data_IF_943807552553
#
_entry.id   IF_943807552553
#
_cell.length_a   1.000
_cell.length_b   1.000
_cell.length_c   1.000
_cell.angle_alpha   90.00
_cell.angle_beta   90.00
_cell.angle_gamma   90.00
#
_symmetry.space_group_name_H-M   'P 1'
#
loop_
_entity.id
_entity.type
_entity.pdbx_description
1 polymer ?
#
# COMPACT_ATOMS: atom_id res chain seq x y z
N UNK A 1 50.90 -25.12 -19.38
CA UNK A 1 49.70 -26.11 -19.20
C UNK A 1 48.65 -25.97 -18.11
N UNK A 2 47.78 -25.81 -18.36
CA UNK A 2 46.54 -25.82 -17.68
C UNK A 2 46.01 -25.36 -16.10
N UNK A 3 45.32 -23.93 -16.40
CA UNK A 3 44.64 -23.69 -15.50
C UNK A 3 43.07 -23.43 -15.83
N UNK A 4 41.92 -24.59 -16.07
CA UNK A 4 40.77 -24.64 -16.04
C UNK A 4 40.08 -24.40 -14.91
N UNK A 5 39.32 -23.19 -14.82
CA UNK A 5 37.97 -23.50 -13.98
C UNK A 5 36.86 -22.51 -14.78
N UNK A 6 36.11 -22.91 -15.09
CA UNK A 6 34.54 -22.64 -15.66
C UNK A 6 33.96 -21.22 -14.59
N UNK A 7 33.36 -20.82 -14.99
CA UNK A 7 31.74 -20.54 -15.28
C UNK A 7 31.96 -19.69 -13.84
N UNK A 8 31.66 -18.66 -13.41
CA UNK A 8 31.15 -17.16 -12.33
C UNK A 8 30.18 -17.41 -13.44
N UNK A 9 28.61 -17.82 -13.02
CA UNK A 9 27.19 -17.76 -13.02
C UNK A 9 27.50 -16.33 -12.74
N UNK A 10 26.94 -15.50 -14.27
CA UNK A 10 26.09 -14.16 -14.45
C UNK A 10 24.68 -14.58 -13.51
N UNK A 11 24.72 -15.16 -11.89
CA UNK A 11 22.93 -15.16 -11.37
C UNK A 11 23.04 -13.56 -10.97
N UNK A 12 22.06 -12.80 -12.01
CA UNK A 12 21.23 -11.44 -11.42
C UNK A 12 20.87 -11.33 -10.28
N UNK A 13 21.97 -10.41 -8.64
CA UNK A 13 21.37 -10.24 -7.60
C UNK A 13 20.04 -9.29 -7.94
N UNK A 14 19.12 -9.41 -8.60
CA UNK A 14 17.83 -8.55 -9.25
C UNK A 14 16.47 -9.58 -8.16
N UNK A 15 16.66 -10.60 -8.71
CA UNK A 15 15.57 -11.66 -8.44
C UNK A 15 15.42 -12.60 -7.32
N UNK A 16 16.16 -12.21 -6.31
CA UNK A 16 16.04 -12.65 -4.60
C UNK A 16 15.49 -11.93 -3.34
N UNK A 17 14.92 -10.80 -4.18
CA UNK A 17 13.69 -10.02 -3.28
C UNK A 17 12.74 -9.97 -3.34
N UNK A 18 11.78 -11.23 -3.82
CA UNK A 18 10.47 -11.62 -3.99
C UNK A 18 10.11 -12.71 -3.19
N UNK A 19 10.47 -12.97 -1.57
CA UNK A 19 10.09 -13.61 -0.48
C UNK A 19 9.87 -13.70 0.51
N UNK A 20 8.35 -13.72 0.27
CA UNK A 20 7.72 -13.39 1.06
C UNK A 20 7.24 -12.03 2.08
N UNK A 21 6.79 -11.77 0.96
CA UNK A 21 5.62 -10.34 1.37
C UNK A 21 4.34 -11.48 1.29
N UNK A 22 3.84 -11.65 2.42
CA UNK A 22 2.07 -12.15 2.17
C UNK A 22 1.48 -10.58 1.27
N UNK A 23 0.67 -11.04 0.13
CA UNK A 23 -0.08 -10.23 -0.35
C UNK A 23 -1.05 -10.01 0.31
N UNK A 24 -1.60 -8.22 0.59
CA UNK A 24 -2.95 -8.47 1.44
C UNK A 24 -3.85 -8.46 0.78
N UNK A 25 -4.05 -8.19 -0.73
CA UNK A 25 -4.96 -8.61 -1.07
C UNK A 25 -4.81 -9.77 -1.94
N UNK A 26 -6.10 -11.01 -2.43
CA UNK A 26 -5.95 -11.97 -3.11
C UNK A 26 -6.86 -11.49 -3.84
N UNK A 27 -6.78 -11.93 -5.63
CA UNK A 27 -7.93 -11.85 -6.30
C UNK A 27 -8.58 -12.86 -5.98
N UNK A 28 -8.92 -13.17 -4.81
CA UNK A 28 -9.79 -15.11 -4.29
C UNK A 28 -11.23 -14.45 -4.75
N UNK A 29 -11.73 -12.76 -4.48
CA UNK A 29 -12.91 -12.58 -4.87
C UNK A 29 -13.41 -11.79 -5.96
N UNK A 30 -12.89 -11.77 -6.51
CA UNK A 30 -13.04 -11.19 -8.36
C UNK A 30 -13.81 -11.96 -9.11
N UNK A 31 -14.82 -10.79 -9.73
CA UNK A 31 -15.37 -12.04 -10.81
C UNK A 31 -13.76 -11.98 -12.33
N UNK A 32 -13.73 -13.26 -12.63
CA UNK A 32 -13.10 -14.35 -13.72
C UNK A 32 -11.52 -13.84 -12.82
N UNK A 33 -11.56 -14.45 -11.45
CA UNK A 33 -10.24 -14.42 -11.19
C UNK A 33 -9.41 -12.91 -11.01
N UNK A 34 -10.36 -11.88 -11.54
CA UNK A 34 -9.35 -10.49 -11.78
C UNK A 34 -8.51 -10.69 -12.70
N UNK A 35 -8.27 -11.10 -13.55
CA UNK A 35 -7.66 -11.76 -15.12
C UNK A 35 -7.25 -10.05 -15.49
N UNK A 36 -8.04 -9.42 -15.62
CA UNK A 36 -7.90 -8.32 -16.20
C UNK A 36 -7.62 -6.85 -15.64
N UNK A 37 -8.00 -7.27 -13.88
CA UNK A 37 -7.70 -6.60 -13.20
C UNK A 37 -6.24 -6.59 -12.34
N UNK A 38 -5.22 -7.96 -12.99
CA UNK A 38 -4.24 -8.52 -12.31
C UNK A 38 -2.72 -7.13 -12.85
N UNK A 39 -3.24 -6.41 -13.93
CA UNK A 39 -1.95 -5.62 -14.02
C UNK A 39 -1.87 -4.35 -12.95
N UNK A 40 -2.56 -3.90 -12.68
CA UNK A 40 -2.48 -2.72 -11.21
C UNK A 40 -1.96 -4.11 -9.88
N UNK A 41 -3.03 -4.71 -9.81
CA UNK A 41 -2.97 -5.57 -8.41
C UNK A 41 -1.33 -5.51 -7.76
N UNK A 42 -0.67 -6.07 -8.58
CA UNK A 42 1.31 -6.19 -8.08
C UNK A 42 1.31 -4.64 -7.31
N UNK A 43 1.10 -3.48 -8.13
CA UNK A 43 1.26 -2.29 -7.59
C UNK A 43 0.51 -1.55 -6.27
N UNK A 44 -0.95 -1.99 -6.31
CA UNK A 44 -1.36 -2.04 -5.23
C UNK A 44 -1.15 -2.78 -3.66
N UNK A 45 -0.81 -3.71 -4.17
CA UNK A 45 -0.16 -4.68 -2.57
C UNK A 45 0.98 -4.21 -2.11
N UNK A 46 1.85 -3.77 -3.60
CA UNK A 46 3.50 -3.11 -2.96
C UNK A 46 3.09 -1.74 -2.30
N UNK A 47 2.28 -0.70 -3.08
CA UNK A 47 1.77 0.26 -2.54
C UNK A 47 1.23 0.48 -0.71
N UNK A 48 0.73 -0.84 -0.79
CA UNK A 48 -0.24 -0.86 0.78
C UNK A 48 1.13 -1.41 1.50
N UNK A 49 1.84 -2.77 1.42
CA UNK A 49 2.76 -2.87 1.95
C UNK A 49 4.46 -2.38 2.44
N UNK A 50 4.41 -1.16 1.71
CA UNK A 50 5.29 -0.22 1.62
C UNK A 50 4.74 0.66 3.01
N UNK A 51 3.47 1.12 2.70
CA UNK A 51 2.73 1.99 3.71
C UNK A 51 2.72 1.05 5.45
N UNK A 52 2.78 0.13 5.17
CA UNK A 52 2.85 -1.23 6.79
C UNK A 52 3.84 -0.74 7.59
N UNK A 53 5.01 -0.82 6.01
CA UNK A 53 6.37 -0.56 6.90
C UNK A 53 6.97 0.82 7.11
N UNK A 54 6.15 1.71 6.97
CA UNK A 54 6.56 2.93 7.16
C UNK A 54 5.28 3.08 8.29
N UNK A 55 4.47 2.83 8.67
CA UNK A 55 3.57 3.01 10.04
C UNK A 55 4.54 1.91 10.93
N UNK A 56 4.78 1.10 10.78
CA UNK A 56 6.08 0.28 11.94
C UNK A 56 7.20 1.09 12.29
N UNK A 57 7.74 1.85 11.26
CA UNK A 57 8.59 2.96 11.43
C UNK A 57 8.17 4.27 11.84
N UNK A 58 6.77 4.14 11.69
CA UNK A 58 6.16 5.37 12.70
C UNK A 58 6.28 6.87 11.69
N UNK A 59 6.96 7.02 9.98
CA UNK A 59 6.79 7.26 8.78
C UNK A 59 5.40 7.31 8.28
N UNK A 60 5.05 8.32 9.63
CA UNK A 60 3.20 8.36 8.55
C UNK A 60 3.28 9.20 7.23
N UNK A 61 4.31 10.26 7.25
CA UNK A 61 3.62 10.60 6.03
C UNK A 61 4.09 9.71 4.63
N UNK A 62 4.65 9.18 5.04
CA UNK A 62 5.45 8.07 3.86
C UNK A 62 3.80 7.34 3.47
N UNK A 63 3.73 6.86 5.21
CA UNK A 63 2.72 5.39 5.11
C UNK A 63 1.14 5.95 4.51
N UNK A 64 0.92 7.17 4.50
CA UNK A 64 -0.09 7.96 3.99
C UNK A 64 -0.02 8.28 2.45
N UNK A 65 0.95 8.73 1.94
CA UNK A 65 0.96 9.05 0.62
C UNK A 65 1.38 7.65 -0.11
N UNK A 66 1.88 6.11 0.28
CA UNK A 66 2.10 5.58 0.11
C UNK A 66 0.26 4.72 0.26
N UNK A 67 -0.41 4.62 0.68
CA UNK A 67 -1.95 4.49 0.51
C UNK A 67 -2.76 5.29 -0.24
N UNK A 68 -2.24 6.31 -0.80
CA UNK A 68 -3.03 7.51 -1.19
C UNK A 68 -2.74 7.40 -2.61
N UNK A 69 -1.22 6.65 -3.00
CA UNK A 69 -0.95 6.42 -4.22
C UNK A 69 -1.94 4.91 -4.65
N UNK A 70 -1.93 3.73 -3.55
CA UNK A 70 -2.62 2.97 -3.95
C UNK A 70 -4.12 2.96 -4.24
N UNK A 71 -4.76 4.00 -3.18
CA UNK A 71 -6.10 4.18 -4.16
C UNK A 71 -6.09 4.69 -5.26
N UNK A 72 -5.09 5.26 -5.53
CA UNK A 72 -5.42 6.41 -6.83
C UNK A 72 -5.26 4.91 -8.22
N UNK A 73 -4.11 3.96 -7.73
CA UNK A 73 -3.87 2.98 -8.35
C UNK A 73 -5.33 2.43 -8.97
N UNK A 74 -6.56 2.14 -7.75
CA UNK A 74 -7.24 2.13 -7.91
C UNK A 74 -8.24 2.42 -9.19
N UNK A 75 -8.47 3.59 -9.32
CA UNK A 75 -9.28 4.82 -10.27
C UNK A 75 -8.42 4.36 -11.85
N UNK A 76 -7.60 3.64 -12.01
CA UNK A 76 -7.71 3.76 -13.11
C UNK A 76 -8.11 2.56 -13.14
N UNK A 77 -8.37 1.40 -12.95
CA UNK A 77 -8.89 0.13 -12.90
C UNK A 77 -10.89 0.82 -13.38
N UNK A 78 -10.83 0.89 -14.71
CA UNK A 78 -11.83 1.18 -15.34
C UNK A 78 -12.66 0.04 -16.00
N UNK A 79 -12.20 -0.82 -16.57
CA UNK A 79 -12.93 -1.90 -16.64
C UNK A 79 -14.07 -2.24 -15.45
N UNK A 80 -15.37 -2.52 -16.09
CA UNK A 80 -16.62 -3.31 -15.37
C UNK A 80 -16.59 -4.67 -14.55
N UNK A 81 -15.99 -5.45 -14.66
CA UNK A 81 -15.56 -6.21 -14.37
C UNK A 81 -14.52 -6.55 -13.22
N UNK A 82 -14.18 -5.15 -12.67
CA UNK A 82 -12.86 -5.22 -11.38
C UNK A 82 -13.71 -4.45 -10.97
N UNK A 83 -14.86 -4.21 -10.80
CA UNK A 83 -15.27 -2.63 -10.06
C UNK A 83 -15.86 -2.95 -8.69
N UNK A 84 -16.30 -4.53 -8.42
CA UNK A 84 -16.13 -4.86 -7.01
C UNK A 84 -14.85 -5.31 -5.90
N UNK A 85 -13.73 -5.13 -7.06
CA UNK A 85 -12.77 -5.68 -6.09
C UNK A 85 -11.63 -4.04 -6.22
N UNK A 86 -11.96 -3.32 -7.00
CA UNK A 86 -11.86 -1.83 -6.97
C UNK A 86 -12.52 -1.45 -5.49
N UNK A 87 -13.72 -1.61 -5.39
CA UNK A 87 -14.41 -1.14 -4.18
C UNK A 87 -14.30 -1.69 -2.70
N UNK A 88 -13.76 -2.84 -2.98
CA UNK A 88 -12.51 -3.81 -1.69
C UNK A 88 -11.37 -3.16 -1.19
N UNK A 89 -10.49 -3.32 -2.37
CA UNK A 89 -9.50 -2.48 -2.38
C UNK A 89 -9.52 -0.65 -1.86
N UNK A 90 -10.43 -0.37 -2.27
CA UNK A 90 -10.99 1.28 -1.76
C UNK A 90 -11.20 1.55 -0.16
N UNK A 91 -12.22 0.51 0.33
CA UNK A 91 -12.20 0.34 1.43
C UNK A 91 -11.63 -0.18 1.92
N UNK A 92 -10.66 -1.11 2.15
CA UNK A 92 -9.54 -1.85 3.09
C UNK A 92 -8.29 -0.65 3.07
N UNK A 93 -8.14 0.18 1.98
CA UNK A 93 -7.25 1.17 1.94
C UNK A 93 -7.82 2.08 3.02
N UNK A 94 -8.77 2.84 2.70
CA UNK A 94 -9.93 3.52 3.48
C UNK A 94 -9.32 3.82 4.90
N UNK A 95 -10.09 1.81 5.47
CA UNK A 95 -9.96 1.68 6.71
C UNK A 95 -8.68 1.60 7.22
N UNK A 96 -7.34 1.46 6.37
CA UNK A 96 -6.05 1.66 7.20
C UNK A 96 -5.56 3.39 7.40
N UNK A 97 -6.15 4.08 6.14
CA UNK A 97 -6.03 5.36 6.64
C UNK A 97 -6.93 6.63 7.74
N UNK A 98 -7.98 5.69 8.18
CA UNK A 98 -9.06 5.93 9.55
C UNK A 98 -8.02 4.97 10.51
N UNK A 99 -7.52 3.87 10.24
CA UNK A 99 -6.72 3.90 11.60
C UNK A 99 -5.24 4.31 12.12
N UNK A 100 -4.62 4.63 10.71
CA UNK A 100 -3.58 5.43 10.75
C UNK A 100 -4.00 7.02 11.39
N UNK A 101 -4.83 7.63 11.22
CA UNK A 101 -5.76 8.91 11.92
C UNK A 101 -5.87 8.84 13.31
N UNK A 102 -6.63 7.40 13.41
CA UNK A 102 -6.61 6.78 15.08
C UNK A 102 -5.62 7.21 15.90
N UNK A 103 -4.93 6.35 15.52
CA UNK A 103 -3.21 6.65 16.00
C UNK A 103 -2.74 8.10 16.10
N UNK A 104 -2.42 9.13 15.28
CA UNK A 104 -2.14 10.19 14.74
C UNK A 104 -2.77 10.84 15.86
N UNK A 105 -3.79 10.67 16.26
CA UNK A 105 -4.79 11.64 17.04
C UNK A 105 -4.21 11.50 18.23
N UNK A 106 -4.40 10.16 18.72
CA UNK A 106 -3.80 9.60 20.06
C UNK A 106 -2.03 9.82 20.06
N UNK A 107 -1.76 10.33 19.52
CA UNK A 107 0.04 10.36 19.89
C UNK A 107 -0.19 12.14 19.52
N UNK A 108 -0.79 13.07 19.39
CA UNK A 108 -1.46 14.38 18.90
C UNK A 108 -2.01 15.16 20.49
N UNK A 109 -3.09 14.33 20.46
CA UNK A 109 -3.31 14.10 21.99
C UNK A 109 -3.33 13.77 23.30
N UNK A 110 -3.49 14.08 24.38
CA UNK A 110 -3.71 13.75 25.94
C UNK A 110 -2.29 14.57 26.33
N UNK A 111 -1.55 13.75 27.72
CA UNK A 111 -1.04 14.83 28.58
C UNK A 111 0.94 14.24 28.15
N UNK A 112 1.04 13.45 26.57
CA UNK A 112 2.47 13.49 26.27
C UNK A 112 2.44 13.66 24.78
N UNK A 113 1.02 14.57 24.25
CA UNK A 113 1.40 15.13 23.07
C UNK A 113 2.85 15.59 22.66
N UNK A 114 3.06 15.51 21.30
CA UNK A 114 3.52 15.80 20.51
C UNK A 114 3.07 16.26 19.32
N UNK A 115 4.23 17.96 19.44
CA UNK A 115 3.43 18.42 17.98
C UNK A 115 4.13 17.72 16.55
N UNK A 116 5.00 17.00 16.87
CA UNK A 116 5.28 16.12 15.43
C UNK A 116 4.95 15.56 14.44
N UNK A 117 3.55 14.57 15.23
CA UNK A 117 2.58 14.36 14.27
C UNK A 117 1.31 15.40 14.10
N UNK A 118 1.15 16.38 14.36
CA UNK A 118 -0.18 16.89 14.48
C UNK A 118 -0.29 17.62 13.01
N UNK A 119 0.89 17.68 11.58
CA UNK A 119 0.77 17.84 10.47
C UNK A 119 0.58 16.51 9.61
N UNK A 120 0.82 16.09 10.22
CA UNK A 120 -0.24 14.68 9.62
C UNK A 120 -1.12 14.36 9.90
N UNK A 121 -1.50 14.31 11.24
CA UNK A 121 -2.83 13.99 11.42
C UNK A 121 -3.69 15.15 10.63
N UNK A 122 -3.74 16.46 10.48
CA UNK A 122 -4.62 17.09 10.17
C UNK A 122 -4.82 16.80 8.66
N UNK A 123 -3.60 16.66 7.96
CA UNK A 123 -3.43 16.71 6.52
C UNK A 123 -4.23 15.08 5.86
N UNK A 124 -3.93 14.28 6.69
CA UNK A 124 -4.55 12.63 6.57
C UNK A 124 -6.22 13.06 6.77
N UNK A 125 -7.00 13.59 7.83
CA UNK A 125 -8.07 14.00 8.20
C UNK A 125 -8.81 14.86 6.97
N UNK A 126 -8.14 15.52 6.79
CA UNK A 126 -8.75 16.29 4.99
C UNK A 126 -8.45 15.54 4.07
N UNK A 127 -7.62 14.49 4.04
CA UNK A 127 -7.47 13.61 2.63
C UNK A 127 -8.82 12.45 2.84
N UNK A 128 -9.29 11.82 4.48
CA UNK A 128 -10.28 11.07 4.41
C UNK A 128 -11.37 12.10 4.13
N UNK A 129 -11.65 13.36 4.03
CA UNK A 129 -12.97 14.13 3.76
C UNK A 129 -13.08 13.71 2.42
N UNK A 130 -12.26 13.85 1.65
CA UNK A 130 -12.33 13.70 0.20
C UNK A 130 -12.69 13.02 -0.43
N UNK A 131 -11.74 11.61 0.52
CA UNK A 131 -12.20 9.80 -0.04
C UNK A 131 -13.66 9.91 0.18
N UNK A 132 -14.21 9.98 1.11
CA UNK A 132 -15.57 9.87 1.63
C UNK A 132 -16.50 10.32 0.79
N UNK A 133 -16.13 11.82 -0.09
CA UNK A 133 -17.19 12.41 -0.86
C UNK A 133 -17.30 12.08 -2.22
N UNK A 134 -16.19 10.93 -2.26
CA UNK A 134 -15.96 10.28 -3.64
C UNK A 134 -16.40 9.15 -4.30
N UNK A 135 -16.87 8.38 -2.88
CA UNK A 135 -17.19 7.08 -3.02
C UNK A 135 -18.70 7.31 -2.56
#
# INVERSE_FOLDING_TARGET
>A
MKLSRRGFSLFSLRDIEYFNKEEKFELVNCPLKGKYCKRQLPEINQSYSESEQYRKNKEYRNSIDALKNAYSTTTELKEDSCSRCVNFFRSSITESLEDIHGELHKMSTGLFRTKRFESSYFMLGDLLKELKMKN
#
